data_IF_843454399483
#
_entry.id   IF_843454399483
#
_cell.length_a   1.000
_cell.length_b   1.000
_cell.length_c   1.000
_cell.angle_alpha   90.00
_cell.angle_beta   90.00
_cell.angle_gamma   90.00
#
_symmetry.space_group_name_H-M   'P 1'
#
loop_
_entity.id
_entity.type
_entity.pdbx_description
1 polymer ?
#
# COMPACT_ATOMS: atom_id res chain seq x y z
N UNK A 1 -21.24 -10.93 -0.68
CA UNK A 1 -21.24 -9.63 -1.91
C UNK A 1 -19.57 -10.29 -2.05
N UNK A 2 -19.83 -10.16 -3.38
CA UNK A 2 -18.43 -11.41 -4.22
C UNK A 2 -17.22 -10.63 -3.87
N UNK A 3 -17.05 -8.86 -4.50
CA UNK A 3 -15.75 -8.57 -4.49
C UNK A 3 -15.45 -7.39 -3.93
N UNK A 4 -14.93 -6.44 -3.72
CA UNK A 4 -14.19 -5.53 -3.26
C UNK A 4 -13.17 -4.64 -4.26
N UNK A 5 -13.55 -3.57 -4.96
CA UNK A 5 -12.35 -2.48 -5.06
C UNK A 5 -12.70 -1.80 -3.95
N UNK A 6 -10.97 -1.59 -2.94
CA UNK A 6 -11.03 -0.68 -2.11
C UNK A 6 -9.45 0.49 -2.58
N UNK A 7 -10.14 1.69 -2.19
CA UNK A 7 -9.03 2.88 -2.47
C UNK A 7 -8.74 2.83 -1.18
N UNK A 8 -7.36 3.52 -1.31
CA UNK A 8 -6.73 4.33 0.26
C UNK A 8 -6.29 5.93 -0.43
N UNK A 9 -7.06 6.41 0.69
CA UNK A 9 -6.97 7.69 0.48
C UNK A 9 -6.25 8.68 1.38
N UNK A 10 -5.60 9.38 1.20
CA UNK A 10 -5.15 10.77 1.89
C UNK A 10 -5.72 12.20 1.22
N UNK A 11 -6.98 12.99 1.52
CA UNK A 11 -7.21 14.39 0.82
C UNK A 11 -6.08 15.16 1.92
N UNK A 12 -5.44 16.05 1.29
CA UNK A 12 -4.65 17.25 1.93
C UNK A 12 -4.30 18.00 0.56
N UNK A 13 -4.65 18.12 -0.83
CA UNK A 13 -4.56 18.74 -1.45
C UNK A 13 -5.65 18.99 -2.87
N UNK A 14 -5.41 19.70 -3.41
CA UNK A 14 -6.85 19.96 -4.52
C UNK A 14 -6.96 19.01 -5.60
N UNK A 15 -5.08 18.25 -5.52
CA UNK A 15 -4.90 16.96 -6.34
C UNK A 15 -5.68 16.08 -5.99
N UNK A 16 -5.71 15.95 -4.21
CA UNK A 16 -6.11 14.44 -3.89
C UNK A 16 -7.45 14.48 -3.82
N UNK A 17 -8.19 15.58 -3.79
CA UNK A 17 -9.61 15.89 -4.30
C UNK A 17 -9.83 15.45 -5.66
N UNK A 18 -8.99 15.88 -6.82
CA UNK A 18 -9.43 15.54 -8.10
C UNK A 18 -9.44 14.08 -8.11
N UNK A 19 -8.66 12.94 -7.47
CA UNK A 19 -8.53 11.67 -7.75
C UNK A 19 -9.60 11.27 -6.47
N UNK A 20 -10.10 11.46 -5.74
CA UNK A 20 -11.55 10.95 -5.14
C UNK A 20 -12.66 11.35 -6.35
N UNK A 21 -12.34 12.76 -7.14
CA UNK A 21 -13.41 12.62 -7.88
C UNK A 21 -13.85 11.29 -9.05
N UNK A 22 -12.03 11.75 -9.68
CA UNK A 22 -11.78 10.23 -10.60
C UNK A 22 -12.64 8.88 -9.85
N UNK A 23 -12.05 8.58 -8.51
CA UNK A 23 -12.73 7.31 -8.17
C UNK A 23 -14.09 7.37 -8.11
N UNK A 24 -14.91 8.56 -7.71
CA UNK A 24 -16.37 8.11 -7.89
C UNK A 24 -16.87 7.90 -9.14
N UNK A 25 -16.49 8.82 -10.39
CA UNK A 25 -16.87 8.53 -11.55
C UNK A 25 -16.36 7.49 -12.35
N UNK A 26 -14.99 7.05 -12.52
CA UNK A 26 -14.31 6.36 -13.12
C UNK A 26 -14.68 4.99 -12.64
N UNK A 27 -14.65 4.93 -11.94
CA UNK A 27 -14.52 3.15 -11.51
C UNK A 27 -15.77 2.50 -11.89
N UNK A 28 -17.13 2.69 -11.89
CA UNK A 28 -18.14 1.95 -12.20
C UNK A 28 -18.08 1.40 -13.91
N UNK A 29 -17.24 1.97 -14.29
CA UNK A 29 -17.24 1.60 -15.90
C UNK A 29 -15.90 0.23 -15.44
N UNK A 30 -15.40 0.20 -14.90
CA UNK A 30 -14.43 -0.84 -14.86
C UNK A 30 -15.23 -1.72 -14.19
N UNK A 31 -15.48 -1.72 -12.84
CA UNK A 31 -16.59 -2.18 -11.63
C UNK A 31 -17.69 -2.59 -11.08
N UNK A 32 -18.55 -2.87 -12.66
CA UNK A 32 -19.66 -2.57 -11.94
C UNK A 32 -20.54 -3.25 -11.21
N UNK A 33 -21.50 -2.91 -10.49
CA UNK A 33 -22.02 -3.16 -9.22
C UNK A 33 -22.60 -4.73 -9.33
N UNK A 34 -23.36 -4.26 -11.32
CA UNK A 34 -23.74 -5.46 -11.52
C UNK A 34 -22.96 -7.07 -11.66
N UNK A 35 -21.73 -6.91 -11.96
CA UNK A 35 -20.65 -7.80 -11.81
C UNK A 35 -20.45 -8.58 -10.62
N UNK A 36 -21.00 -8.00 -9.44
CA UNK A 36 -21.05 -8.23 -7.78
C UNK A 36 -19.88 -7.31 -6.82
N UNK A 37 -19.36 -6.29 -7.74
CA UNK A 37 -18.22 -5.63 -7.05
C UNK A 37 -18.92 -4.12 -6.03
N UNK A 38 -18.29 -4.33 -5.30
CA UNK A 38 -18.46 -2.67 -4.30
C UNK A 38 -16.92 -2.08 -4.49
N UNK A 39 -17.30 -0.76 -4.28
CA UNK A 39 -16.18 0.24 -4.35
C UNK A 39 -16.76 1.00 -2.83
N UNK A 40 -14.96 1.09 -2.20
CA UNK A 40 -14.78 1.45 -1.17
C UNK A 40 -13.63 2.59 -0.61
N UNK A 41 -13.72 3.91 -0.24
CA UNK A 41 -12.86 4.70 -0.32
C UNK A 41 -12.31 4.90 1.14
N UNK A 42 -11.39 3.96 1.29
CA UNK A 42 -11.12 4.69 3.28
C UNK A 42 -10.21 5.86 2.65
N UNK A 43 -10.77 6.70 3.73
CA UNK A 43 -10.18 8.27 3.56
C UNK A 43 -9.95 9.05 4.76
N UNK A 44 -8.59 9.47 4.98
CA UNK A 44 -8.07 10.43 6.26
C UNK A 44 -8.02 11.36 5.20
N UNK A 45 -8.03 12.83 6.22
CA UNK A 45 -7.79 14.12 6.07
C UNK A 45 -8.64 15.01 6.28
N UNK A 46 -9.21 15.91 5.40
CA UNK A 46 -9.82 16.53 5.18
C UNK A 46 -11.70 16.17 5.27
N UNK A 47 -12.26 16.73 5.62
CA UNK A 47 -13.57 16.08 5.79
C UNK A 47 -14.15 16.39 4.55
N UNK A 48 -14.57 15.38 3.50
CA UNK A 48 -14.98 15.43 2.03
C UNK A 48 -16.62 16.33 1.78
N UNK A 49 -17.00 16.23 3.08
CA UNK A 49 -18.49 15.85 2.96
C UNK A 49 -19.06 17.40 2.42
N UNK A 50 -18.55 18.69 2.72
CA UNK A 50 -18.93 19.85 1.63
C UNK A 50 -18.43 19.97 0.30
N UNK A 51 -17.25 19.43 0.05
CA UNK A 51 -17.01 19.10 -1.77
C UNK A 51 -17.60 18.32 -2.27
N UNK A 52 -18.67 17.52 -1.48
CA UNK A 52 -19.67 16.43 -2.32
C UNK A 52 -21.00 17.14 -2.55
N UNK A 53 -20.69 18.47 -1.71
CA UNK A 53 -22.10 18.70 -2.10
C UNK A 53 -21.85 20.18 -3.43
N UNK A 54 -20.41 20.78 -3.23
CA UNK A 54 -20.17 21.40 -4.32
C UNK A 54 -20.12 20.76 -5.66
N UNK A 55 -19.30 19.43 -5.82
CA UNK A 55 -19.03 19.05 -6.78
C UNK A 55 -20.56 18.07 -7.60
N UNK A 56 -21.79 18.11 -6.85
CA UNK A 56 -23.06 17.50 -7.17
C UNK A 56 -22.39 16.06 -6.90
N UNK A 57 -21.62 15.76 -6.34
CA UNK A 57 -21.64 13.98 -6.08
C UNK A 57 -22.12 13.46 -4.78
N UNK A 58 -23.23 13.68 -3.93
CA UNK A 58 -24.03 13.79 -2.92
C UNK A 58 -24.59 12.41 -3.37
N UNK A 59 -25.23 12.26 -4.96
CA UNK A 59 -25.99 11.30 -5.67
C UNK A 59 -25.32 9.91 -5.77
N UNK A 60 -23.94 10.05 -6.30
CA UNK A 60 -22.90 9.12 -6.38
C UNK A 60 -22.27 8.31 -4.89
N UNK A 61 -22.24 8.77 -4.06
CA UNK A 61 -21.60 8.40 -2.68
C UNK A 61 -22.63 8.34 -1.45
N UNK A 62 -21.82 6.80 -1.07
CA UNK A 62 -22.44 6.90 0.54
C UNK A 62 -21.42 7.30 1.16
N UNK A 63 -21.74 8.40 2.12
CA UNK A 63 -20.54 8.96 3.25
C UNK A 63 -20.88 8.58 4.37
N UNK A 64 -19.68 7.93 5.18
CA UNK A 64 -19.67 7.37 6.72
C UNK A 64 -18.56 8.08 7.15
N UNK A 65 -18.80 9.03 8.47
CA UNK A 65 -17.64 9.88 8.73
C UNK A 65 -17.70 9.27 10.25
N UNK A 66 -16.90 8.60 10.81
CA UNK A 66 -16.29 7.41 11.55
C UNK A 66 -14.81 8.69 12.09
N UNK A 67 -14.70 9.58 11.64
CA UNK A 67 -13.36 10.33 12.42
C UNK A 67 -13.34 10.71 13.97
N UNK A 68 -14.54 11.59 14.35
CA UNK A 68 -15.07 11.80 15.75
C UNK A 68 -14.83 10.83 16.44
N UNK A 69 -15.55 9.43 15.95
CA UNK A 69 -15.54 8.30 16.84
C UNK A 69 -14.53 7.45 16.60
N UNK A 70 -13.61 7.25 16.09
CA UNK A 70 -12.71 6.42 15.60
C UNK A 70 -11.89 5.95 16.99
N UNK A 71 -12.34 4.61 16.98
CA UNK A 71 -11.23 3.90 17.99
C UNK A 71 -10.75 2.89 17.76
N UNK A 72 -10.60 2.13 16.79
CA UNK A 72 -9.97 1.22 15.64
C UNK A 72 -10.63 1.19 14.28
N UNK A 73 -9.17 0.61 13.46
CA UNK A 73 -9.74 -0.28 12.36
C UNK A 73 -10.57 -1.48 12.36
N UNK A 74 -10.95 -2.01 13.44
CA UNK A 74 -11.63 -3.09 13.00
C UNK A 74 -13.22 -2.46 13.26
N UNK A 75 -12.81 -1.81 14.53
CA UNK A 75 -14.25 -1.00 15.31
C UNK A 75 -15.06 -0.38 14.16
N UNK A 76 -14.37 0.47 13.45
CA UNK A 76 -14.77 1.47 12.09
C UNK A 76 -15.67 0.02 11.41
N UNK A 77 -14.64 -1.02 11.00
CA UNK A 77 -15.12 -1.58 10.25
C UNK A 77 -16.64 -2.72 10.50
N UNK A 78 -16.80 -2.71 11.98
CA UNK A 78 -17.80 -3.38 12.46
C UNK A 78 -18.63 -2.56 12.04
N UNK A 79 -18.74 -1.18 12.60
CA UNK A 79 -20.18 0.10 12.87
C UNK A 79 -20.68 -0.14 11.11
N UNK A 80 -19.25 0.01 10.19
CA UNK A 80 -20.15 0.07 8.53
C UNK A 80 -20.60 -1.31 7.88
N UNK A 81 -20.31 -2.70 8.65
CA UNK A 81 -20.64 -3.62 8.20
C UNK A 81 -22.37 -3.71 8.69
N UNK A 82 -22.63 -3.57 9.90
CA UNK A 82 -23.81 -3.35 10.62
C UNK A 82 -24.63 -2.17 9.75
N UNK A 83 -23.80 -1.49 9.40
CA UNK A 83 -24.96 -0.37 8.61
C UNK A 83 -25.15 -0.80 7.08
N UNK A 84 -26.41 0.66 6.86
CA UNK A 84 -26.92 -0.11 5.51
C UNK A 84 -25.75 0.48 4.71
N UNK A 85 -25.61 -0.64 3.39
CA UNK A 85 -24.56 -0.18 2.87
C UNK A 85 -25.13 -0.28 1.69
N UNK A 86 -24.53 0.87 0.21
CA UNK A 86 -25.68 1.02 -1.08
C UNK A 86 -24.60 0.72 -2.26
N UNK A 87 -24.24 -0.74 -2.55
CA UNK A 87 -23.69 -1.36 -3.62
C UNK A 87 -23.81 -0.36 -4.68
N UNK A 88 -24.60 0.00 -5.54
CA UNK A 88 -24.89 1.13 -6.36
C UNK A 88 -24.14 2.40 -6.41
N UNK A 89 -23.64 2.70 -5.32
CA UNK A 89 -22.98 4.02 -4.78
C UNK A 89 -21.43 3.64 -4.54
N UNK A 90 -20.89 4.44 -4.74
CA UNK A 90 -19.53 4.25 -3.99
C UNK A 90 -19.33 4.71 -2.58
N UNK A 91 -19.01 3.88 -1.36
CA UNK A 91 -18.80 4.28 -0.16
C UNK A 91 -17.37 4.48 0.07
N UNK A 92 -17.93 5.59 0.38
CA UNK A 92 -16.65 6.48 1.50
C UNK A 92 -16.70 6.81 2.90
N UNK A 93 -15.79 5.90 3.56
CA UNK A 93 -15.44 6.02 5.05
C UNK A 93 -14.88 7.10 4.99
N UNK A 94 -14.50 7.94 6.05
CA UNK A 94 -13.87 9.28 6.49
C UNK A 94 -13.58 8.59 7.85
N UNK A 95 -12.03 8.60 8.40
CA UNK A 95 -11.48 8.46 9.20
C UNK A 95 -10.29 9.21 10.13
N UNK A 96 -10.57 8.74 11.63
CA UNK A 96 -8.91 10.42 11.79
C UNK A 96 -7.83 10.17 10.96
N UNK A 97 -6.97 10.90 11.00
CA UNK A 97 -5.35 11.09 10.75
C UNK A 97 -4.60 10.28 11.48
N UNK A 98 -4.88 9.52 12.20
CA UNK A 98 -3.49 8.95 13.13
C UNK A 98 -3.99 7.29 13.49
N UNK A 99 -2.92 7.03 13.18
CA UNK A 99 -1.17 7.35 12.76
C UNK A 99 -1.45 7.54 10.84
N UNK A 100 -0.63 8.77 10.25
CA UNK A 100 -0.25 8.96 8.54
C UNK A 100 0.14 7.29 8.25
N UNK A 101 -0.40 6.79 7.27
CA UNK A 101 -0.01 5.38 6.85
C UNK A 101 -0.50 4.77 5.72
N UNK A 102 -0.11 3.40 5.16
CA UNK A 102 -1.19 2.98 3.97
C UNK A 102 -1.50 1.73 4.63
N UNK A 103 -1.07 1.67 6.62
CA UNK A 103 -1.54 -0.20 6.83
C UNK A 103 -3.11 0.30 7.66
N UNK A 104 -3.17 1.28 8.46
CA UNK A 104 -4.09 1.22 8.94
C UNK A 104 -5.75 1.18 7.66
N UNK A 105 -5.97 2.30 6.74
CA UNK A 105 -7.13 1.87 6.20
C UNK A 105 -6.94 0.54 5.02
N UNK A 106 -5.28 -0.02 4.69
CA UNK A 106 -5.48 -1.25 4.20
C UNK A 106 -6.54 -2.64 5.43
N UNK A 107 -6.18 -2.41 6.72
CA UNK A 107 -6.40 -2.97 7.31
C UNK A 107 -7.83 -2.98 7.76
N UNK A 108 -8.57 -1.51 7.36
CA UNK A 108 -9.92 -1.42 7.33
C UNK A 108 -10.51 -2.17 6.81
N UNK A 109 -10.15 -2.40 5.05
CA UNK A 109 -10.52 -2.84 4.41
C UNK A 109 -10.70 -4.29 4.35
N UNK A 110 -9.62 -5.01 5.29
CA UNK A 110 -9.58 -6.13 5.35
C UNK A 110 -10.50 -6.60 6.08
N UNK A 111 -10.78 -6.03 7.35
CA UNK A 111 -12.16 -6.31 8.39
C UNK A 111 -13.17 -5.84 7.71
N UNK A 112 -13.66 -4.96 7.25
CA UNK A 112 -14.91 -4.99 6.14
C UNK A 112 -14.96 -6.15 5.29
N UNK A 113 -13.99 -7.05 4.38
CA UNK A 113 -13.85 -7.71 3.57
C UNK A 113 -14.35 -8.65 4.34
N UNK A 114 -13.80 -9.03 5.77
CA UNK A 114 -14.52 -10.39 6.41
C UNK A 114 -15.36 -10.34 6.99
N UNK A 115 -15.74 -8.94 7.56
CA UNK A 115 -17.74 -8.92 7.92
C UNK A 115 -18.31 -8.82 7.09
N UNK A 116 -18.17 -8.75 5.45
CA UNK A 116 -19.30 -8.84 4.54
C UNK A 116 -18.99 -10.35 3.93
N UNK A 117 -18.31 -11.05 4.13
CA UNK A 117 -17.54 -12.46 3.98
C UNK A 117 -17.22 -12.30 2.38
N UNK A 118 -16.69 -11.11 1.71
CA UNK A 118 -16.38 -10.99 0.56
C UNK A 118 -15.19 -12.27 -0.61
N UNK A 119 -15.47 -12.95 -1.37
CA UNK A 119 -14.65 -13.17 -1.74
C UNK A 119 -13.41 -13.01 -1.75
N UNK A 120 -13.20 -11.70 -2.67
CA UNK A 120 -12.20 -10.73 -3.10
C UNK A 120 -12.13 -9.70 -2.30
N UNK A 121 -11.15 -9.16 -1.76
CA UNK A 121 -10.51 -7.86 -1.91
C UNK A 121 -9.36 -7.18 -2.85
N UNK A 122 -9.40 -6.20 -3.49
CA UNK A 122 -8.46 -5.39 -4.19
C UNK A 122 -8.12 -4.20 -2.93
N UNK A 123 -7.04 -3.82 -3.26
CA UNK A 123 -6.79 -2.52 -2.37
C UNK A 123 -5.81 -1.86 -2.62
N UNK A 124 -6.22 -1.01 -3.68
CA UNK A 124 -5.44 0.56 -4.15
C UNK A 124 -4.66 1.30 -3.60
N UNK A 125 -3.56 1.90 -3.81
CA UNK A 125 -3.52 3.27 -3.77
C UNK A 125 -4.09 4.70 -4.90
N UNK A 126 -4.54 5.58 -4.15
CA UNK A 126 -5.52 6.50 -5.16
C UNK A 126 -4.90 7.40 -6.06
N UNK A 127 -3.20 7.11 -6.20
CA UNK A 127 -2.48 7.96 -6.60
C UNK A 127 -2.45 7.66 -8.35
N UNK A 128 -3.33 6.71 -8.86
CA UNK A 128 -3.21 6.50 -10.30
C UNK A 128 -2.46 5.92 -11.35
N UNK A 129 -1.10 5.66 -10.01
CA UNK A 129 0.09 4.82 -10.88
C UNK A 129 -0.18 3.68 -11.82
N UNK A 130 -1.67 3.12 -11.31
CA UNK A 130 -2.10 2.15 -12.01
C UNK A 130 -3.51 2.47 -12.74
N UNK A 131 -3.70 2.19 -13.46
CA UNK A 131 -5.36 2.98 -14.66
C UNK A 131 -6.53 1.84 -14.30
N UNK A 132 -7.29 2.17 -14.10
CA UNK A 132 -8.56 1.74 -13.65
C UNK A 132 -8.98 0.04 -14.90
N UNK A 133 -8.09 0.59 -16.13
CA UNK A 133 -7.83 -0.95 -16.82
C UNK A 133 -7.33 -1.57 -16.37
N UNK A 134 -5.81 -1.78 -16.33
CA UNK A 134 -5.07 -2.39 -15.22
C UNK A 134 -5.12 -2.79 -13.71
N UNK A 135 -6.18 -2.21 -12.97
CA UNK A 135 -6.30 -2.69 -11.92
C UNK A 135 -7.54 -3.86 -12.32
N UNK A 136 -7.99 -3.47 -13.44
CA UNK A 136 -9.16 -4.68 -13.67
C UNK A 136 -8.57 -6.05 -14.31
N UNK A 137 -7.53 -5.72 -14.88
CA UNK A 137 -7.12 -6.47 -15.79
C UNK A 137 -6.45 -7.49 -14.84
N UNK A 138 -5.59 -6.92 -13.72
CA UNK A 138 -4.72 -7.70 -12.69
C UNK A 138 -6.17 -8.50 -11.84
N UNK A 139 -7.00 -7.55 -11.57
CA UNK A 139 -8.65 -8.39 -11.04
C UNK A 139 -8.63 -10.08 -11.36
N UNK A 140 -9.07 -9.64 -12.97
CA UNK A 140 -9.62 -10.43 -13.46
C UNK A 140 -8.53 -11.65 -13.75
N UNK A 141 -7.29 -11.65 -13.73
CA UNK A 141 -5.85 -12.90 -13.88
C UNK A 141 -6.26 -13.15 -12.24
N UNK A 142 -6.45 -12.43 -11.79
CA UNK A 142 -6.61 -13.26 -9.83
C UNK A 142 -7.62 -14.19 -9.86
N UNK A 143 -8.95 -13.84 -10.34
CA UNK A 143 -10.26 -14.28 -10.22
C UNK A 143 -9.96 -15.86 -11.13
N UNK A 144 -9.08 -15.87 -12.08
CA UNK A 144 -8.63 -17.04 -13.09
C UNK A 144 -8.10 -17.74 -12.36
N UNK A 145 -7.31 -17.31 -11.36
CA UNK A 145 -6.17 -18.56 -10.44
C UNK A 145 -6.41 -18.78 -8.93
N UNK A 146 -7.13 -17.63 -8.21
CA UNK A 146 -7.36 -17.87 -7.22
C UNK A 146 -8.87 -18.21 -6.79
N UNK A 147 -8.58 -19.47 -5.59
CA UNK A 147 -9.51 -19.47 -5.41
C UNK A 147 -9.99 -19.34 -4.16
N UNK A 148 -11.03 -18.62 -3.17
CA UNK A 148 -11.36 -17.82 -2.36
C UNK A 148 -11.05 -18.49 -1.29
N UNK A 149 -11.42 -19.71 -0.88
CA UNK A 149 -10.71 -20.44 0.16
C UNK A 149 -8.93 -20.93 0.47
N UNK A 150 -8.54 -20.68 -0.77
CA UNK A 150 -7.19 -20.83 -0.36
C UNK A 150 -6.45 -19.25 -0.38
N UNK A 151 -5.32 -19.64 0.45
CA UNK A 151 -4.71 -17.95 1.04
C UNK A 151 -3.92 -17.91 -0.23
N UNK A 152 -4.60 -16.97 -0.74
CA UNK A 152 -3.56 -16.10 -2.47
C UNK A 152 -3.34 -14.79 -1.85
N UNK A 153 -2.31 -13.91 -2.48
CA UNK A 153 -2.72 -12.72 -2.49
C UNK A 153 -1.61 -12.60 -4.32
N UNK A 154 -2.26 -12.01 -4.78
CA UNK A 154 -1.81 -11.41 -5.93
C UNK A 154 -1.02 -9.74 -5.97
N UNK A 155 -0.05 -9.60 -6.14
CA UNK A 155 0.83 -8.18 -6.32
C UNK A 155 1.51 -8.57 -7.39
N UNK A 156 0.91 -7.43 -8.89
CA UNK A 156 1.27 -7.04 -10.04
C UNK A 156 2.83 -6.38 -9.66
N UNK A 157 3.27 -6.83 -11.11
CA UNK A 157 4.98 -6.36 -11.82
C UNK A 157 4.49 -5.20 -12.47
N UNK A 158 4.89 -4.08 -11.59
CA UNK A 158 5.28 -2.45 -12.54
C UNK A 158 6.37 -2.54 -13.82
N UNK A 159 5.77 -2.33 -14.74
CA UNK A 159 6.83 -2.20 -15.84
C UNK A 159 6.59 -1.03 -17.12
N UNK A 160 7.52 0.31 -17.32
CA UNK A 160 8.43 0.42 -16.94
C UNK A 160 8.95 0.58 -15.43
N UNK A 161 9.87 0.52 -14.73
CA UNK A 161 10.11 1.11 -13.73
C UNK A 161 10.50 2.22 -13.84
N UNK A 162 9.50 3.61 -13.75
CA UNK A 162 9.83 5.31 -13.81
C UNK A 162 9.71 5.84 -12.36
N UNK A 163 10.49 6.11 -12.04
CA UNK A 163 10.87 7.34 -10.80
C UNK A 163 12.30 7.38 -11.06
N UNK A 164 12.56 9.07 -10.60
CA UNK A 164 14.19 9.56 -10.37
C UNK A 164 13.59 10.61 -9.85
N UNK A 165 13.98 10.33 -8.29
CA UNK A 165 13.56 11.33 -7.22
C UNK A 165 15.09 11.93 -6.86
N UNK A 166 15.07 13.06 -7.79
CA UNK A 166 16.81 13.63 -7.35
C UNK A 166 17.34 14.51 -6.03
N UNK A 167 16.22 14.28 -5.20
CA UNK A 167 16.51 14.44 -4.04
C UNK A 167 16.52 13.49 -3.05
N UNK A 168 16.60 12.21 -3.17
CA UNK A 168 17.09 11.40 -2.37
C UNK A 168 18.45 10.32 -2.56
N UNK A 169 19.47 9.69 -2.06
CA UNK A 169 20.84 9.47 -2.30
C UNK A 169 20.53 8.24 -3.16
N UNK A 170 19.07 7.47 -2.95
CA UNK A 170 18.66 6.36 -3.57
C UNK A 170 17.39 6.50 -4.44
N UNK A 171 17.75 5.55 -5.64
CA UNK A 171 15.91 6.16 -6.49
C UNK A 171 14.67 5.31 -5.75
N UNK A 172 13.58 5.80 -6.34
CA UNK A 172 12.59 5.11 -5.25
C UNK A 172 12.55 3.69 -5.55
N UNK A 173 13.03 3.31 -6.46
CA UNK A 173 12.76 1.74 -7.01
C UNK A 173 13.84 0.88 -6.63
N UNK A 174 15.31 1.52 -5.98
CA UNK A 174 16.32 0.55 -5.37
C UNK A 174 15.83 0.64 -4.04
N UNK A 175 15.34 1.74 -3.33
CA UNK A 175 14.65 1.44 -1.95
C UNK A 175 13.21 0.51 -1.94
N UNK A 176 12.41 0.81 -2.88
CA UNK A 176 11.42 -0.31 -3.19
C UNK A 176 12.11 -1.79 -2.83
N UNK A 177 13.54 -2.15 -3.33
CA UNK A 177 14.20 -3.38 -3.51
C UNK A 177 14.45 -3.84 -2.27
N UNK A 178 15.12 -2.57 -1.41
CA UNK A 178 15.90 -2.97 -0.41
C UNK A 178 14.57 -3.05 0.63
N UNK A 179 13.55 -2.79 0.46
CA UNK A 179 12.71 -2.55 1.54
C UNK A 179 12.08 -4.22 1.30
N UNK A 180 11.88 -4.83 0.08
CA UNK A 180 11.44 -5.91 -0.06
C UNK A 180 12.44 -7.01 0.35
N UNK A 181 13.40 -6.70 0.90
CA UNK A 181 14.81 -7.74 1.22
C UNK A 181 14.30 -8.26 2.35
N UNK A 182 13.53 -7.19 3.38
CA UNK A 182 13.09 -7.82 4.48
C UNK A 182 12.18 -8.84 4.33
N UNK A 183 11.11 -8.79 4.03
CA UNK A 183 10.67 -10.24 3.62
C UNK A 183 11.68 -11.49 3.60
N UNK A 184 12.65 -11.05 2.28
CA UNK A 184 14.05 -12.21 2.45
C UNK A 184 14.58 -12.63 3.34
N UNK A 185 14.99 -11.91 4.25
CA UNK A 185 15.86 -12.22 5.42
C UNK A 185 14.80 -12.41 6.00
N UNK A 186 13.67 -12.13 6.91
CA UNK A 186 12.75 -12.80 7.74
C UNK A 186 12.08 -14.07 7.90
N UNK A 187 12.07 -14.58 6.15
CA UNK A 187 10.97 -15.74 5.91
C UNK A 187 11.78 -16.91 6.07
N UNK A 188 12.79 -16.91 5.82
CA UNK A 188 14.24 -18.12 5.99
C UNK A 188 13.95 -18.61 4.48
N UNK A 189 13.60 -17.85 3.05
CA UNK A 189 13.25 -17.84 2.07
C UNK A 189 14.57 -18.34 1.47
N UNK A 190 15.57 -19.12 0.67
CA UNK A 190 15.75 -19.55 -0.33
C UNK A 190 15.06 -19.29 -1.69
N UNK A 191 14.17 -19.17 -1.66
CA UNK A 191 13.10 -19.80 -2.95
C UNK A 191 12.34 -18.50 -3.65
N UNK A 192 12.37 -17.35 -3.12
CA UNK A 192 12.37 -16.42 -4.17
C UNK A 192 13.10 -15.97 -5.18
N UNK A 193 13.05 -16.61 -6.57
CA UNK A 193 13.90 -16.68 -7.46
C UNK A 193 13.27 -15.92 -8.34
N UNK A 194 12.31 -14.80 -7.89
CA UNK A 194 11.76 -14.34 -9.31
C UNK A 194 11.75 -12.55 -8.44
N UNK A 195 11.41 -11.33 -9.16
CA UNK A 195 11.66 -10.03 -8.87
C UNK A 195 10.21 -9.54 -8.01
N UNK A 196 9.75 -9.79 -6.80
CA UNK A 196 8.45 -9.47 -7.30
C UNK A 196 8.11 -7.65 -6.29
N UNK A 197 6.92 -7.63 -6.85
CA UNK A 197 7.12 -5.93 -6.44
C UNK A 197 5.80 -5.56 -5.54
N UNK A 198 6.11 -5.81 -4.23
CA UNK A 198 4.78 -5.63 -3.08
C UNK A 198 4.91 -4.36 -2.73
N UNK A 199 5.30 -3.88 -3.41
CA UNK A 199 5.13 -2.23 -3.61
C UNK A 199 4.27 -1.37 -4.38
N UNK A 200 3.52 -2.23 -5.60
CA UNK A 200 3.24 -2.21 -6.09
C UNK A 200 1.68 -0.87 -6.51
N UNK A 201 1.35 -0.43 -5.18
CA UNK A 201 0.47 0.13 -4.64
C UNK A 201 -0.83 -0.72 -4.62
N UNK A 202 -0.74 -1.62 -5.81
CA UNK A 202 -2.19 -3.14 -5.64
C UNK A 202 -2.04 -4.07 -5.03
N UNK A 203 -2.70 -4.72 -4.10
CA UNK A 203 -2.89 -5.86 -3.75
C UNK A 203 -4.33 -6.55 -3.90
N UNK A 204 -4.48 -8.17 -4.12
CA UNK A 204 -5.64 -8.77 -4.29
C UNK A 204 -5.69 -10.41 -3.68
N UNK A 205 -5.94 -10.29 -2.77
CA UNK A 205 -6.53 -11.04 -1.92
C UNK A 205 -7.80 -11.87 -1.65
N UNK A 206 -7.77 -12.93 -1.69
CA UNK A 206 -8.60 -14.18 -1.20
C UNK A 206 -9.08 -13.63 0.03
N UNK A 207 -10.11 -14.47 0.20
CA UNK A 207 -11.38 -14.56 1.41
C UNK A 207 -10.32 -15.41 3.01
N UNK A 208 -9.94 -16.33 2.53
CA UNK A 208 -8.77 -17.02 3.27
C UNK A 208 -7.58 -16.13 3.56
N UNK A 209 -7.02 -15.67 2.42
CA UNK A 209 -5.83 -14.79 3.05
C UNK A 209 -6.42 -13.23 3.63
N UNK A 210 -7.79 -12.98 3.70
CA UNK A 210 -8.36 -11.49 4.77
C UNK A 210 -8.29 -12.24 5.93
N UNK A 211 -8.79 -13.50 6.49
CA UNK A 211 -9.11 -14.48 7.28
C UNK A 211 -7.77 -14.41 8.06
N UNK A 212 -6.76 -14.38 7.78
CA UNK A 212 -5.49 -14.72 8.19
C UNK A 212 -4.68 -13.24 8.98
N UNK A 213 -4.79 -12.49 7.81
CA UNK A 213 -4.01 -11.23 7.97
C UNK A 213 -4.15 -10.75 9.13
N UNK A 214 -3.33 -10.47 10.29
CA UNK A 214 -3.48 -9.44 11.38
C UNK A 214 -2.19 -8.13 11.45
N UNK A 215 -2.81 -7.22 11.75
CA UNK A 215 -2.27 -5.65 12.12
C UNK A 215 -2.34 -5.11 13.09
N UNK A 216 -2.50 -5.71 13.87
CA UNK A 216 -2.68 -4.97 15.61
C UNK A 216 -1.26 -4.23 15.84
N UNK A 217 -0.21 -5.25 15.65
CA UNK A 217 0.96 -4.34 15.68
C UNK A 217 1.74 -4.05 14.72
N UNK A 218 1.37 -4.29 13.29
CA UNK A 218 2.05 -3.43 12.18
C UNK A 218 2.47 -2.19 11.91
N UNK A 219 3.26 -1.69 12.04
CA UNK A 219 3.67 -0.18 11.57
C UNK A 219 2.82 0.44 10.23
N UNK A 220 2.52 1.68 10.68
CA UNK A 220 1.78 2.75 9.74
C UNK A 220 2.14 2.45 8.27
N UNK A 221 3.25 2.29 7.68
CA UNK A 221 3.92 2.19 6.17
C UNK A 221 4.43 1.18 5.48
N UNK A 222 4.08 -0.09 6.44
CA UNK A 222 5.00 -1.68 6.25
C UNK A 222 3.62 -2.83 5.97
N UNK A 223 2.69 -2.55 5.98
CA UNK A 223 1.30 -3.08 5.67
C UNK A 223 1.08 -4.11 4.48
N UNK A 224 1.72 -3.63 3.13
CA UNK A 224 1.35 -4.94 2.06
C UNK A 224 2.82 -5.71 2.34
N UNK A 225 4.25 -5.17 2.79
CA UNK A 225 5.22 -5.81 2.99
C UNK A 225 4.93 -7.51 3.92
N UNK A 226 4.42 -6.79 5.37
CA UNK A 226 3.56 -7.61 5.89
C UNK A 226 3.01 -8.70 5.77
N UNK A 227 1.70 -8.06 4.85
CA UNK A 227 0.79 -9.13 4.29
C UNK A 227 1.31 -10.26 3.65
N UNK A 228 2.55 -9.62 2.84
CA UNK A 228 3.23 -10.89 2.13
C UNK A 228 3.69 -12.04 2.96
N UNK A 229 4.62 -11.30 3.75
CA UNK A 229 5.54 -12.30 5.06
C UNK A 229 4.51 -13.27 5.81
N UNK A 230 3.23 -12.90 5.83
CA UNK A 230 2.05 -13.54 6.65
C UNK A 230 1.82 -14.61 5.63
N UNK A 231 1.45 -13.95 4.73
CA UNK A 231 1.49 -15.42 3.91
C UNK A 231 1.88 -17.00 3.43
N UNK A 232 3.13 -16.10 3.69
CA UNK A 232 4.10 -17.26 3.31
C UNK A 232 4.24 -18.39 4.55
N UNK A 233 4.63 -17.24 5.77
CA UNK A 233 4.84 -17.78 7.18
C UNK A 233 3.61 -19.55 7.18
N UNK A 234 2.53 -18.97 6.23
CA UNK A 234 0.84 -19.30 6.89
C UNK A 234 1.46 -20.32 5.44
N UNK A 235 2.13 -20.54 4.67
CA UNK A 235 2.29 -21.93 3.60
C UNK A 235 1.13 -21.25 2.13
N UNK A 236 1.18 -19.95 2.47
CA UNK A 236 -0.15 -19.55 1.32
C UNK A 236 0.45 -19.15 -0.15
N UNK A 237 -0.18 -18.92 -1.26
CA UNK A 237 0.58 -18.40 -2.61
C UNK A 237 1.15 -17.01 -2.69
N UNK A 238 1.85 -16.94 -3.35
CA UNK A 238 2.33 -15.52 -3.83
C UNK A 238 2.25 -15.44 -5.21
N UNK A 239 1.08 -14.34 -5.90
CA UNK A 239 1.14 -14.14 -7.45
C UNK A 239 1.63 -12.87 -7.82
N UNK A 240 2.83 -12.95 -8.36
CA UNK A 240 3.89 -11.84 -8.49
C UNK A 240 4.56 -11.84 -9.77
N UNK A 241 3.82 -12.18 -10.52
CA UNK A 241 4.64 -12.68 -11.99
C UNK A 241 3.63 -11.49 -13.14
N UNK A 242 2.37 -11.18 -12.72
CA UNK A 242 1.92 -10.62 -13.37
C UNK A 242 2.04 -9.05 -14.01
N UNK A 243 3.05 -8.79 -15.45
CA UNK A 243 3.26 -7.52 -15.52
C UNK A 243 1.57 -6.64 -15.75
N UNK A 244 2.34 -5.62 -15.46
CA UNK A 244 1.38 -4.15 -15.55
C UNK A 244 1.94 -3.05 -16.37
N UNK A 245 1.08 -2.23 -16.89
CA UNK A 245 1.73 -0.69 -16.95
C UNK A 245 1.45 0.50 -16.24
N UNK A 246 2.44 1.37 -15.77
CA UNK A 246 2.16 2.33 -14.99
C UNK A 246 2.22 3.47 -15.75
N UNK A 247 1.48 4.58 -15.32
CA UNK A 247 1.71 5.74 -15.55
C UNK A 247 2.76 6.62 -14.75
N UNK A 248 3.66 7.72 -14.76
CA UNK A 248 4.55 8.15 -14.02
C UNK A 248 3.92 8.58 -12.63
N UNK A 249 4.78 7.85 -12.14
CA UNK A 249 4.25 8.17 -10.41
C UNK A 249 4.70 9.46 -9.96
N UNK A 250 3.70 10.17 -9.12
CA UNK A 250 4.00 11.99 -8.81
C UNK A 250 4.36 11.77 -7.57
N UNK A 251 5.03 13.12 -7.35
CA UNK A 251 5.73 13.26 -5.89
C UNK A 251 4.88 13.21 -4.85
N UNK A 252 4.09 12.92 -4.53
CA UNK A 252 2.72 13.43 -3.33
C UNK A 252 2.64 12.59 -2.56
N UNK A 253 3.02 11.41 -1.97
CA UNK A 253 3.29 10.20 -0.90
C UNK A 253 4.42 9.99 -1.05
N UNK A 254 5.65 10.52 -1.25
CA UNK A 254 7.17 10.12 -1.84
C UNK A 254 8.02 11.16 -1.30
N UNK A 255 8.12 11.73 0.46
CA UNK A 255 8.81 12.73 0.33
C UNK A 255 10.30 12.45 1.18
N UNK A 256 10.96 12.94 1.40
CA UNK A 256 11.84 12.72 2.72
C UNK A 256 11.84 12.02 3.83
N UNK A 257 10.54 12.93 4.57
CA UNK A 257 10.32 12.61 5.82
C UNK A 257 9.61 11.08 6.07
N UNK A 258 8.98 11.02 4.65
CA UNK A 258 7.91 9.32 4.66
C UNK A 258 9.28 8.68 4.60
N UNK A 259 10.19 8.95 3.68
CA UNK A 259 10.88 7.60 3.41
C UNK A 259 11.81 7.14 5.04
N UNK A 260 12.57 8.38 5.45
CA UNK A 260 12.72 8.09 6.65
C UNK A 260 12.01 7.29 7.53
N UNK A 261 10.51 8.17 7.95
CA UNK A 261 9.58 7.27 9.23
C UNK A 261 9.30 5.66 8.70
N UNK A 262 9.32 5.40 7.40
CA UNK A 262 9.29 3.85 6.12
C UNK A 262 10.68 2.87 7.00
N UNK A 263 11.85 4.09 6.78
CA UNK A 263 13.03 3.43 7.69
C UNK A 263 13.41 2.75 8.90
N UNK A 264 13.08 4.08 9.69
CA UNK A 264 12.76 3.76 11.12
C UNK A 264 11.99 2.71 11.42
N UNK A 265 10.25 2.90 10.99
CA UNK A 265 9.65 1.62 10.93
C UNK A 265 10.14 0.28 10.87
N UNK A 266 10.73 0.09 9.53
CA UNK A 266 11.48 -0.88 9.26
C UNK A 266 12.59 -1.99 10.64
N UNK A 267 13.39 -0.39 10.89
CA UNK A 267 14.57 -0.65 11.46
C UNK A 267 13.69 -1.39 13.05
N UNK A 268 12.81 -0.36 13.52
CA UNK A 268 11.92 -0.41 14.76
C UNK A 268 11.43 -2.24 14.97
N UNK A 269 10.76 -2.47 13.66
CA UNK A 269 9.91 -3.69 13.43
C UNK A 269 10.70 -4.59 13.65
N UNK A 270 11.85 -4.90 12.45
CA UNK A 270 12.55 -6.17 12.01
C UNK A 270 14.20 -6.24 12.70
N UNK A 271 14.37 -5.01 13.42
CA UNK A 271 15.63 -4.84 14.12
C UNK A 271 16.99 -5.06 13.14
N UNK A 272 17.01 -4.86 12.08
CA UNK A 272 17.84 -4.92 11.27
C UNK A 272 18.23 -3.47 10.57
N UNK A 273 19.73 -2.89 10.49
CA UNK A 273 19.69 -1.28 10.30
C UNK A 273 19.63 -1.90 8.31
N UNK A 274 19.28 -0.54 7.59
CA UNK A 274 19.01 -0.34 6.71
C UNK A 274 20.61 -0.25 5.62
N UNK A 275 21.44 -0.06 6.18
CA UNK A 275 22.85 -0.38 6.03
C UNK A 275 23.62 -1.81 5.64
N UNK A 276 22.94 -2.68 6.95
CA UNK A 276 22.99 -4.35 6.60
C UNK A 276 22.40 -4.32 5.15
N UNK A 277 20.89 -4.19 5.25
CA UNK A 277 20.08 -4.38 3.92
C UNK A 277 21.21 -4.10 2.76
N UNK A 278 21.59 -2.97 2.67
CA UNK A 278 22.43 -2.68 1.16
C UNK A 278 23.54 -3.40 1.15
N UNK A 279 24.21 -3.20 2.12
CA UNK A 279 25.81 -4.08 1.91
C UNK A 279 25.51 -5.74 1.87
N UNK A 280 24.23 -6.08 2.12
CA UNK A 280 24.02 -7.57 1.60
C UNK A 280 23.54 -7.71 0.16
N UNK A 281 22.71 -6.46 -0.05
CA UNK A 281 21.91 -6.54 -1.54
C UNK A 281 23.40 -6.40 -2.63
N UNK A 282 24.56 -5.46 -2.28
CA UNK A 282 25.09 -4.62 -3.02
C UNK A 282 26.66 -5.71 -3.86
N UNK A 283 26.95 -7.15 -2.33
CA UNK A 283 27.28 -8.41 -3.07
C UNK A 283 26.72 -9.26 -3.58
N UNK A 284 25.27 -9.22 -3.77
CA UNK A 284 24.72 -9.99 -5.04
C UNK A 284 23.26 -9.24 -5.24
N UNK A 285 24.05 -7.71 -6.32
CA UNK A 285 22.99 -7.63 -6.95
C UNK A 285 22.07 -8.11 -7.94
N UNK A 286 22.22 -8.93 -8.72
CA UNK A 286 22.03 -10.08 -9.71
C UNK A 286 20.66 -10.77 -8.63
N UNK A 287 20.56 -10.97 -7.33
CA UNK A 287 19.73 -11.83 -6.67
C UNK A 287 18.90 -10.89 -6.22
N UNK A 288 19.32 -9.71 -5.45
CA UNK A 288 18.74 -8.72 -4.74
C UNK A 288 17.87 -7.10 -5.75
N UNK A 289 18.18 -7.26 -7.02
CA UNK A 289 17.71 -6.44 -8.11
C UNK A 289 18.34 -4.78 -7.74
N UNK A 290 19.10 -4.75 -7.26
CA UNK A 290 20.26 -3.92 -7.36
C UNK A 290 21.28 -3.66 -8.26
N UNK A 291 21.38 -4.40 -9.96
CA UNK A 291 21.68 -4.38 -10.72
C UNK A 291 21.77 -2.85 -11.52
N UNK A 292 20.74 -2.75 -11.87
CA UNK A 292 19.86 -1.23 -12.45
C UNK A 292 20.84 -0.13 -11.48
N UNK A 293 20.87 0.13 -10.16
CA UNK A 293 21.52 0.90 -9.00
C UNK A 293 23.14 1.09 -9.32
N UNK A 294 23.47 -0.47 -8.76
CA UNK A 294 24.89 -0.58 -8.78
C UNK A 294 25.38 -0.43 -10.08
N UNK A 295 24.66 -0.01 -11.45
CA UNK A 295 25.35 -0.11 -12.84
C UNK A 295 26.40 1.38 -13.02
N UNK A 296 27.97 1.37 -13.19
CA UNK A 296 28.20 2.31 -12.92
C UNK A 296 28.49 3.16 -11.70
N UNK A 297 28.32 2.59 -10.92
CA UNK A 297 28.84 2.92 -9.78
C UNK A 297 29.93 2.44 -9.16
N UNK A 298 31.01 2.46 -8.69
CA UNK A 298 32.09 1.83 -7.67
C UNK A 298 31.94 1.65 -6.56
N UNK A 299 32.59 0.36 -6.13
CA UNK A 299 32.25 0.39 -4.61
C UNK A 299 32.21 1.21 -3.33
N UNK A 300 33.62 2.53 -3.58
CA UNK A 300 33.46 3.41 -2.67
C UNK A 300 32.54 4.49 -2.91
N UNK A 301 32.06 4.56 -4.07
CA UNK A 301 31.12 5.61 -4.48
C UNK A 301 29.47 5.35 -3.17
N UNK A 302 29.20 3.14 -3.64
CA UNK A 302 28.72 2.96 -2.89
C UNK A 302 28.24 3.08 -1.25
N UNK A 303 29.81 2.61 -1.23
CA UNK A 303 30.12 3.25 0.53
C UNK A 303 29.79 4.34 1.08
N UNK A 304 29.74 5.28 0.43
CA UNK A 304 29.99 7.34 0.54
C UNK A 304 27.96 6.77 0.52
N UNK A 305 26.96 6.42 -0.58
CA UNK A 305 25.94 6.56 -0.42
C UNK A 305 25.07 6.05 0.91
N UNK A 306 25.54 4.81 0.95
CA UNK A 306 25.07 3.97 2.93
C UNK A 306 25.58 5.29 3.42
N UNK A 307 26.65 5.62 3.88
CA UNK A 307 27.25 6.64 5.06
C UNK A 307 26.17 7.95 4.80
N UNK A 308 25.67 8.40 4.03
CA UNK A 308 24.53 9.54 3.77
C UNK A 308 23.38 9.20 4.10
N UNK A 309 23.06 8.10 3.65
CA UNK A 309 21.73 7.87 4.05
C UNK A 309 21.66 7.47 5.93
N UNK A 310 22.54 6.70 6.18
CA UNK A 310 22.62 6.75 7.44
C UNK A 310 22.45 7.88 8.15
N UNK A 311 23.49 8.82 8.04
CA UNK A 311 23.78 10.29 8.52
C UNK A 311 22.72 11.05 8.55
N UNK A 312 21.58 11.09 7.27
CA UNK A 312 20.14 11.70 7.22
C UNK A 312 19.51 11.20 7.68
N UNK A 313 19.47 9.80 7.93
CA UNK A 313 18.16 9.10 9.01
C UNK A 313 18.48 9.65 10.62
N UNK A 314 20.04 9.82 10.91
CA UNK A 314 20.04 9.61 12.31
C UNK A 314 19.39 11.16 12.33
N UNK A 315 20.33 11.99 11.99
CA UNK A 315 19.49 13.73 12.23
C UNK A 315 18.22 13.74 11.78
N UNK A 316 17.11 12.92 11.15
CA UNK A 316 15.76 12.51 11.18
C UNK A 316 15.08 12.39 12.08
N UNK A 317 15.99 11.18 12.99
CA UNK A 317 15.60 10.95 14.52
C UNK A 317 16.00 12.07 15.55
N UNK A 318 16.90 12.42 15.48
CA UNK A 318 17.28 13.87 16.59
C UNK A 318 16.18 14.30 16.71
N UNK A 319 15.85 15.38 15.13
CA UNK A 319 14.83 16.00 15.45
C UNK A 319 13.57 15.90 15.49
N UNK A 320 13.28 14.86 15.15
CA UNK A 320 11.76 14.29 15.96
C UNK A 320 11.86 13.79 17.41
N UNK A 321 13.04 13.69 17.97
CA UNK A 321 13.12 13.46 19.48
C UNK A 321 13.37 14.70 19.87
N UNK A 322 13.53 15.97 19.99
CA UNK A 322 13.94 17.27 20.19
C UNK A 322 12.44 18.00 20.24
N UNK A 323 11.72 17.77 18.77
CA UNK A 323 10.02 17.50 18.92
C UNK A 323 9.45 17.31 19.65
N UNK A 324 9.33 16.19 20.43
CA UNK A 324 9.07 15.61 21.51
C UNK A 324 8.77 15.55 22.85
N UNK A 325 10.14 16.40 23.19
CA UNK A 325 10.68 17.02 24.45
C UNK A 325 9.85 18.44 24.74
N UNK A 326 10.28 19.12 23.43
CA UNK A 326 9.18 20.43 23.35
C UNK A 326 7.76 20.39 23.26
N UNK A 327 6.70 19.57 23.27
CA UNK A 327 5.54 19.22 23.41
C UNK A 327 4.93 18.57 24.40
#
# INVERSE_FOLDING_TARGET
>A
MKKILGFRQYLHSEKSYRDLVQIIKGQKKHFPPEEGFMTIIALCGDNPREYFEREDLRHDVSFYDFAPWEESARRVAEVFAKSYYKPGRVQVIHYNEKPLGLTYPLELLVHIANLIDAEHLAVSDSDFQLSYSEIRRVYDYHLSVADPDKVVITYPRRHPRSLDTEKYPINRWAMEDLENMYIYLLSDLNVLNSKPDFQSGLSITTRAANKMLNFENVGSWIGNLHMAIQVIRNKGHLEKDFEVKTNHQHESTINFEVQCAKIDQLYRYYMIPLSNIIKLAVEHPEKYLMDDWTKGKSKQEIEQIIYRIEEMNNRYLEEKRKEKISS
#
